data_IF_629756133037
#
_entry.id   IF_629756133037
#
_cell.length_a   1.000
_cell.length_b   1.000
_cell.length_c   1.000
_cell.angle_alpha   90.00
_cell.angle_beta   90.00
_cell.angle_gamma   90.00
#
_symmetry.space_group_name_H-M   'P 1'
#
loop_
_entity.id
_entity.type
_entity.pdbx_description
1 polymer ?
#
# COMPACT_ATOMS: atom_id res chain seq x y z
N UNK A 1 -13.83 3.69 45.44
CA UNK A 1 -14.60 2.88 45.13
C UNK A 1 -15.06 3.09 43.75
N UNK A 2 -14.95 2.37 42.54
CA UNK A 2 -14.69 2.56 40.96
C UNK A 2 -16.48 2.78 40.66
N UNK A 3 -17.23 2.27 41.15
CA UNK A 3 -18.42 1.25 41.08
C UNK A 3 -19.34 1.48 42.15
N UNK A 4 -20.93 1.90 42.10
CA UNK A 4 -21.91 1.50 43.21
C UNK A 4 -22.75 0.86 42.22
N UNK A 5 -23.24 -0.38 43.18
CA UNK A 5 -24.81 -0.82 42.62
C UNK A 5 -25.98 -0.44 43.58
N UNK A 6 -26.36 0.71 42.57
CA UNK A 6 -27.99 1.42 43.24
C UNK A 6 -29.41 0.36 42.47
N UNK A 7 -28.98 -0.72 41.52
CA UNK A 7 -30.24 -1.24 41.05
C UNK A 7 -31.47 -1.42 41.98
N UNK A 8 -31.53 -1.86 43.50
CA UNK A 8 -32.41 -2.01 44.30
C UNK A 8 -32.79 -0.76 45.38
N UNK A 9 -32.44 0.20 44.52
CA UNK A 9 -32.90 1.47 45.61
C UNK A 9 -34.51 2.01 44.87
N UNK A 10 -35.29 1.96 46.12
CA UNK A 10 -36.48 2.56 45.54
C UNK A 10 -36.16 4.05 45.82
N UNK A 11 -36.44 4.66 45.05
CA UNK A 11 -35.98 6.47 45.48
C UNK A 11 -37.49 7.23 45.19
N UNK A 12 -38.88 6.21 44.77
CA UNK A 12 -40.21 7.04 44.75
C UNK A 12 -40.92 7.83 45.76
N UNK A 13 -40.46 8.13 47.33
CA UNK A 13 -40.49 8.72 48.17
C UNK A 13 -39.29 9.76 48.27
N UNK A 14 -38.20 9.62 47.66
CA UNK A 14 -37.42 10.66 48.00
C UNK A 14 -37.67 12.04 47.65
N UNK A 15 -37.71 13.25 48.31
CA UNK A 15 -38.15 14.59 48.07
C UNK A 15 -36.61 15.40 48.20
N UNK A 16 -35.71 14.82 48.63
CA UNK A 16 -33.86 15.69 48.60
C UNK A 16 -33.12 14.62 48.03
N UNK A 17 -32.07 14.82 46.96
CA UNK A 17 -30.87 14.54 46.61
C UNK A 17 -30.04 15.05 46.91
N UNK A 18 -29.87 16.56 47.18
CA UNK A 18 -28.73 17.34 47.79
C UNK A 18 -27.51 16.62 47.69
N UNK A 19 -26.22 16.60 47.24
CA UNK A 19 -25.08 16.77 47.81
C UNK A 19 -24.86 14.67 47.61
N UNK A 20 -25.77 13.88 46.86
CA UNK A 20 -25.66 12.43 47.14
C UNK A 20 -24.71 11.55 46.72
N UNK A 21 -24.18 12.57 45.71
CA UNK A 21 -22.83 11.84 44.77
C UNK A 21 -21.47 12.68 45.15
N UNK A 22 -21.71 13.72 45.85
CA UNK A 22 -20.41 14.80 46.13
C UNK A 22 -19.51 14.11 46.54
N UNK A 23 -18.57 14.19 46.12
CA UNK A 23 -17.03 14.27 46.55
C UNK A 23 -16.47 15.53 47.42
N UNK A 24 -15.79 14.69 48.66
CA UNK A 24 -14.93 15.57 49.40
C UNK A 24 -13.30 15.76 48.86
N UNK A 25 -13.28 15.18 48.41
CA UNK A 25 -11.64 15.29 47.49
C UNK A 25 -11.32 15.01 46.13
N UNK A 26 -10.32 15.77 45.45
CA UNK A 26 -10.44 15.90 44.04
C UNK A 26 -9.25 14.55 44.00
N UNK A 27 -9.72 13.75 42.40
CA UNK A 27 -8.97 12.50 41.72
C UNK A 27 -9.42 11.50 41.86
N UNK A 28 -10.56 11.43 43.21
CA UNK A 28 -10.99 10.00 43.78
C UNK A 28 -12.57 10.45 43.97
N UNK A 29 -13.37 9.44 42.82
CA UNK A 29 -14.30 9.58 42.64
C UNK A 29 -15.02 8.01 42.00
N UNK A 30 -16.61 8.44 41.42
CA UNK A 30 -16.73 7.35 41.12
C UNK A 30 -16.45 7.38 39.49
N UNK A 31 -16.50 6.25 38.88
CA UNK A 31 -16.12 6.35 37.60
C UNK A 31 -17.39 6.05 36.48
N UNK A 32 -18.53 5.26 36.96
CA UNK A 32 -19.61 4.88 36.18
C UNK A 32 -20.62 5.28 37.73
N UNK A 33 -21.55 5.63 37.15
CA UNK A 33 -22.84 5.56 37.81
C UNK A 33 -23.80 5.40 36.85
N UNK A 34 -25.31 4.65 37.29
CA UNK A 34 -26.26 4.22 36.83
C UNK A 34 -27.21 4.47 37.58
N UNK A 35 -28.22 5.65 37.35
CA UNK A 35 -29.48 6.21 37.77
C UNK A 35 -30.42 6.05 36.98
N UNK A 36 -30.38 5.14 36.01
CA UNK A 36 -31.51 4.99 34.88
C UNK A 36 -33.43 4.78 35.83
N UNK A 37 -33.33 4.02 36.74
CA UNK A 37 -34.00 3.44 37.77
C UNK A 37 -34.52 4.60 38.65
N UNK A 38 -33.89 5.83 39.30
CA UNK A 38 -34.22 6.39 39.86
C UNK A 38 -35.44 6.89 39.43
N UNK A 39 -36.58 6.81 40.37
CA UNK A 39 -37.92 8.12 40.36
C UNK A 39 -37.70 9.44 41.13
N UNK A 40 -37.65 10.45 40.28
CA UNK A 40 -36.99 11.55 41.02
C UNK A 40 -38.40 12.72 40.92
N UNK A 41 -39.71 12.12 40.52
CA UNK A 41 -40.93 13.16 40.28
C UNK A 41 -41.19 13.40 41.73
N UNK A 42 -40.71 12.80 42.86
CA UNK A 42 -40.95 14.12 44.18
C UNK A 42 -40.08 14.89 44.71
N UNK A 43 -38.53 14.55 44.12
CA UNK A 43 -37.79 15.05 44.14
C UNK A 43 -37.73 16.99 43.94
N UNK A 44 -37.26 17.80 45.20
CA UNK A 44 -37.57 18.96 45.26
C UNK A 44 -36.46 19.94 44.81
N UNK A 45 -35.04 19.29 45.46
CA UNK A 45 -33.58 19.44 45.56
C UNK A 45 -33.15 18.19 45.33
N UNK A 46 -31.99 18.51 44.59
CA UNK A 46 -30.58 17.81 43.86
C UNK A 46 -29.80 18.73 43.71
N UNK A 47 -29.19 19.50 44.63
CA UNK A 47 -27.98 20.84 44.40
C UNK A 47 -26.84 19.85 44.61
N UNK A 48 -25.65 20.41 43.91
CA UNK A 48 -24.65 19.43 44.34
C UNK A 48 -24.93 18.12 44.54
N UNK A 49 -25.34 17.64 43.48
CA UNK A 49 -25.40 15.78 43.33
C UNK A 49 -24.07 15.36 42.61
N UNK A 50 -23.09 16.08 42.11
CA UNK A 50 -22.30 15.32 41.26
C UNK A 50 -21.12 16.35 41.54
N UNK A 51 -21.15 17.47 42.34
CA UNK A 51 -20.01 18.21 43.01
C UNK A 51 -18.42 17.36 42.95
N UNK A 52 -18.08 17.45 42.63
CA UNK A 52 -16.36 17.36 42.45
C UNK A 52 -15.96 16.06 41.91
N UNK A 53 -17.30 14.95 41.26
CA UNK A 53 -17.17 14.07 41.01
C UNK A 53 -16.46 13.85 39.64
N UNK A 54 -15.39 14.36 39.71
CA UNK A 54 -14.24 14.74 38.80
C UNK A 54 -13.95 13.26 37.76
N UNK A 55 -14.00 12.44 38.44
CA UNK A 55 -13.64 10.66 37.58
C UNK A 55 -14.80 10.07 37.23
N UNK A 56 -15.94 10.94 37.14
CA UNK A 56 -17.68 10.11 36.62
C UNK A 56 -17.02 10.68 35.47
N UNK A 57 -16.78 8.94 34.49
CA UNK A 57 -16.95 9.42 33.10
C UNK A 57 -17.82 8.54 32.43
N UNK A 58 -18.63 7.92 32.95
CA UNK A 58 -20.22 7.21 32.28
C UNK A 58 -20.97 7.40 33.48
N UNK A 59 -22.22 8.37 32.89
CA UNK A 59 -23.75 8.24 33.46
C UNK A 59 -24.71 7.91 32.53
N UNK A 60 -25.55 7.05 33.40
CA UNK A 60 -26.53 6.37 32.83
C UNK A 60 -27.62 7.10 33.56
N UNK A 61 -29.13 7.67 32.36
CA UNK A 61 -29.62 8.50 32.97
C UNK A 61 -31.18 7.50 32.41
N UNK A 62 -32.46 7.87 33.29
CA UNK A 62 -33.40 7.05 32.75
C UNK A 62 -34.74 8.17 32.83
N UNK A 63 -35.94 7.56 32.45
CA UNK A 63 -36.95 8.65 31.89
C UNK A 63 -37.75 9.37 33.34
N UNK A 64 -37.24 8.58 34.35
CA UNK A 64 -37.61 9.56 35.65
C UNK A 64 -36.63 10.23 36.45
N UNK A 65 -35.38 10.50 35.86
CA UNK A 65 -34.37 11.31 36.11
C UNK A 65 -34.67 12.96 36.28
N UNK A 66 -34.11 13.30 37.14
CA UNK A 66 -34.31 15.15 36.28
C UNK A 66 -33.26 15.76 36.99
N UNK A 67 -32.42 16.70 36.04
CA UNK A 67 -31.20 17.33 36.65
C UNK A 67 -31.29 18.97 36.68
N UNK A 68 -30.95 19.05 38.01
CA UNK A 68 -31.13 21.08 37.88
C UNK A 68 -29.89 21.51 37.63
N UNK A 69 -29.76 22.89 37.17
CA UNK A 69 -28.82 23.78 37.12
C UNK A 69 -27.59 23.66 37.97
N UNK A 70 -28.05 23.40 39.42
CA UNK A 70 -27.06 23.81 40.32
C UNK A 70 -26.44 22.02 40.95
N UNK A 71 -27.17 20.97 40.18
CA UNK A 71 -26.33 19.64 40.64
C UNK A 71 -25.04 19.43 40.70
N UNK A 72 -24.43 20.29 39.77
CA UNK A 72 -23.24 20.15 39.86
C UNK A 72 -22.18 18.95 39.27
N UNK A 73 -23.11 18.75 37.81
CA UNK A 73 -22.33 17.53 37.41
C UNK A 73 -21.12 18.26 36.41
N UNK A 74 -19.51 17.79 36.34
CA UNK A 74 -18.31 17.87 35.86
C UNK A 74 -18.21 17.98 34.35
N UNK A 75 -17.92 18.95 33.97
CA UNK A 75 -17.83 18.92 32.72
C UNK A 75 -16.47 17.36 32.47
N UNK A 76 -16.49 16.74 30.82
CA UNK A 76 -15.06 16.04 31.03
C UNK A 76 -14.00 17.10 30.69
N UNK A 77 -12.72 16.34 31.16
CA UNK A 77 -11.73 16.74 31.47
C UNK A 77 -10.84 18.09 30.83
N UNK A 78 -11.89 18.27 29.55
CA UNK A 78 -10.98 18.79 28.62
C UNK A 78 -9.40 18.16 27.91
N UNK A 79 -9.09 18.76 26.66
CA UNK A 79 -7.92 18.27 26.00
C UNK A 79 -6.74 18.71 26.74
N UNK A 80 -6.32 19.59 28.37
CA UNK A 80 -5.03 19.66 28.73
C UNK A 80 -4.83 18.40 29.94
N UNK A 81 -5.57 17.38 29.93
CA UNK A 81 -5.96 16.61 30.98
C UNK A 81 -5.15 15.58 30.60
N UNK A 82 -4.19 15.41 29.34
CA UNK A 82 -3.84 13.91 29.29
C UNK A 82 -3.44 12.86 30.15
N UNK A 83 -3.73 13.14 31.41
CA UNK A 83 -3.55 12.02 32.34
C UNK A 83 -4.99 11.09 32.67
N UNK A 84 -5.71 11.68 32.66
CA UNK A 84 -7.11 10.93 32.81
C UNK A 84 -7.82 10.12 31.50
N UNK A 85 -7.33 8.80 32.26
CA UNK A 85 -7.76 7.56 31.30
C UNK A 85 -8.87 7.39 31.39
N UNK A 86 -9.87 7.01 30.44
CA UNK A 86 -11.39 6.25 30.57
C UNK A 86 -11.30 4.89 31.12
N UNK A 87 -11.48 4.71 32.46
CA UNK A 87 -11.26 3.42 33.28
C UNK A 87 -11.89 2.19 32.04
N UNK A 88 -11.41 0.88 32.42
CA UNK A 88 -11.14 -0.18 32.19
C UNK A 88 -11.17 -0.41 30.26
N UNK A 89 -10.25 1.05 29.67
CA UNK A 89 -9.92 0.82 28.83
C UNK A 89 -8.39 -0.60 29.14
N UNK A 90 -8.80 -1.82 28.86
CA UNK A 90 -7.63 -2.67 28.48
C UNK A 90 -7.24 -2.44 27.11
N UNK A 91 -5.81 -2.39 27.47
CA UNK A 91 -4.58 -2.09 25.54
C UNK A 91 -4.26 -0.70 25.88
N UNK A 92 -3.34 -0.78 25.73
CA UNK A 92 -1.95 0.13 25.49
C UNK A 92 -2.76 1.68 24.50
N UNK A 93 -3.94 1.70 24.45
CA UNK A 93 -4.27 2.22 23.00
C UNK A 93 -4.83 3.86 23.66
N UNK A 94 -4.79 4.14 25.37
CA UNK A 94 -4.96 5.60 25.91
C UNK A 94 -6.34 6.53 25.21
N UNK A 95 -7.24 5.63 25.47
CA UNK A 95 -8.72 6.62 25.52
C UNK A 95 -9.21 8.06 26.10
N UNK A 96 -8.09 9.12 25.52
CA UNK A 96 -8.44 10.37 26.23
C UNK A 96 -9.35 11.22 25.77
N UNK A 97 -9.63 11.94 26.71
CA UNK A 97 -11.17 12.96 26.23
C UNK A 97 -10.95 13.87 25.62
N UNK A 98 -11.44 14.25 24.41
CA UNK A 98 -11.40 15.13 23.50
C UNK A 98 -11.22 16.67 23.27
N UNK A 99 -12.37 16.65 24.56
CA UNK A 99 -12.91 18.01 24.71
C UNK A 99 -13.54 17.92 26.31
N UNK A 100 -13.73 19.50 26.60
CA UNK A 100 -14.77 19.23 28.05
C UNK A 100 -16.62 18.75 27.65
N UNK A 101 -17.12 17.98 26.62
CA UNK A 101 -18.00 17.65 26.00
C UNK A 101 -18.98 16.01 27.09
N UNK A 102 -19.76 15.99 27.21
CA UNK A 102 -20.41 14.53 27.14
C UNK A 102 -21.07 14.32 26.07
N UNK A 103 -20.64 12.80 25.89
CA UNK A 103 -21.29 12.36 24.37
C UNK A 103 -21.83 11.19 24.63
N UNK A 104 -23.86 11.18 24.05
CA UNK A 104 -23.91 9.99 24.15
C UNK A 104 -23.81 8.72 23.74
N UNK A 105 -24.34 7.75 24.76
CA UNK A 105 -23.83 6.42 24.12
C UNK A 105 -24.74 6.04 22.54
N UNK A 106 -25.31 6.34 22.30
CA UNK A 106 -26.85 6.50 21.46
C UNK A 106 -26.98 4.85 21.16
N UNK A 107 -26.37 4.67 19.60
CA UNK A 107 -26.81 3.06 19.14
C UNK A 107 -25.36 2.49 19.01
N UNK A 108 -24.14 3.35 19.62
CA UNK A 108 -22.79 3.12 19.98
C UNK A 108 -22.65 2.46 21.22
N UNK A 109 -20.98 2.08 21.71
CA UNK A 109 -20.92 1.27 23.04
C UNK A 109 -20.08 2.61 23.37
N UNK A 110 -19.62 2.02 25.28
CA UNK A 110 -19.28 3.21 25.89
C UNK A 110 -17.57 3.61 25.69
N UNK A 111 -17.07 2.66 24.29
CA UNK A 111 -15.76 3.10 24.11
C UNK A 111 -15.93 3.37 22.52
N UNK A 112 -16.97 3.56 22.08
CA UNK A 112 -17.26 4.20 20.77
C UNK A 112 -18.57 4.61 20.49
N UNK A 113 -19.17 5.64 21.37
CA UNK A 113 -20.12 6.61 21.24
C UNK A 113 -20.71 7.00 20.12
N UNK A 114 -21.63 7.09 19.60
CA UNK A 114 -22.50 7.76 18.27
C UNK A 114 -23.11 8.79 18.29
N UNK A 115 -23.58 8.94 19.79
CA UNK A 115 -24.60 10.28 20.01
C UNK A 115 -23.65 11.67 20.10
N UNK A 116 -25.29 13.10 20.50
CA UNK A 116 -24.74 13.69 20.14
C UNK A 116 -23.53 14.33 21.27
N UNK A 117 -22.19 15.41 21.12
CA UNK A 117 -21.30 15.56 21.98
C UNK A 117 -22.18 17.03 22.26
N UNK A 118 -22.54 16.88 24.35
CA UNK A 118 -23.14 17.96 24.32
C UNK A 118 -22.31 18.59 25.67
N UNK A 119 -22.21 19.87 25.94
CA UNK A 119 -22.44 20.54 27.11
C UNK A 119 -22.74 20.14 28.12
N UNK A 120 -22.35 20.45 29.53
CA UNK A 120 -23.03 19.70 30.76
C UNK A 120 -24.25 20.38 30.57
N UNK A 121 -24.30 21.71 30.44
CA UNK A 121 -25.51 22.55 30.68
C UNK A 121 -26.79 21.92 29.26
N UNK A 122 -26.31 21.37 28.16
CA UNK A 122 -26.84 20.99 27.09
C UNK A 122 -27.23 19.69 27.37
N UNK A 123 -26.62 18.95 28.39
CA UNK A 123 -27.03 17.49 28.73
C UNK A 123 -28.24 17.93 30.06
N UNK A 124 -27.85 18.25 30.79
CA UNK A 124 -28.78 19.16 31.96
C UNK A 124 -30.15 19.30 31.83
N UNK A 125 -30.09 20.43 30.49
CA UNK A 125 -31.33 20.60 29.66
C UNK A 125 -32.67 19.50 29.26
N UNK A 126 -31.72 18.26 28.68
CA UNK A 126 -32.60 16.95 28.17
C UNK A 126 -33.19 16.05 29.20
N UNK A 127 -32.80 16.87 30.64
CA UNK A 127 -33.66 16.02 31.61
C UNK A 127 -34.34 17.42 32.92
N UNK A 128 -35.27 18.02 31.60
CA UNK A 128 -36.13 19.16 32.89
C UNK A 128 -37.17 18.16 33.78
N UNK A 129 -37.08 18.83 34.65
CA UNK A 129 -38.55 18.60 35.66
C UNK A 129 -39.97 18.38 35.10
N UNK A 130 -40.76 17.39 35.44
CA UNK A 130 -42.02 16.93 35.32
C UNK A 130 -42.32 16.41 34.47
N UNK A 131 -41.29 15.80 33.38
CA UNK A 131 -41.57 15.48 32.39
C UNK A 131 -41.16 13.71 32.24
N UNK A 132 -41.63 13.01 31.11
CA UNK A 132 -40.66 11.95 30.42
C UNK A 132 -39.44 12.04 30.19
N UNK A 133 -37.94 11.86 30.57
CA UNK A 133 -37.17 12.46 29.91
C UNK A 133 -36.62 10.95 28.98
N UNK A 134 -35.53 11.09 28.51
CA UNK A 134 -34.93 10.00 27.48
C UNK A 134 -34.15 8.62 28.79
N UNK A 135 -33.92 7.61 28.18
CA UNK A 135 -32.94 7.06 28.69
C UNK A 135 -31.57 6.59 27.64
N UNK A 136 -30.59 7.20 28.45
CA UNK A 136 -29.21 7.18 27.90
C UNK A 136 -28.09 6.65 28.30
N UNK A 137 -27.00 6.62 28.30
CA UNK A 137 -25.59 6.69 28.67
C UNK A 137 -25.26 7.73 27.89
N UNK A 138 -24.47 8.50 28.81
CA UNK A 138 -23.45 9.81 28.45
C UNK A 138 -21.78 9.07 29.16
N UNK A 139 -20.96 9.39 28.10
CA UNK A 139 -19.89 8.89 28.17
C UNK A 139 -19.05 10.31 27.79
N UNK A 140 -17.25 10.56 28.60
CA UNK A 140 -16.68 11.58 27.84
C UNK A 140 -16.50 11.52 26.68
N UNK A 141 -16.30 13.09 26.19
CA UNK A 141 -16.35 13.00 24.33
C UNK A 141 -14.97 12.46 24.16
N UNK A 142 -14.68 11.26 22.89
CA UNK A 142 -13.58 10.82 22.86
C UNK A 142 -12.36 11.45 21.76
N UNK A 143 -11.16 11.16 22.17
CA UNK A 143 -10.15 11.44 21.15
C UNK A 143 -9.82 10.54 20.73
N UNK A 144 -10.51 10.51 19.43
CA UNK A 144 -10.24 9.33 18.46
C UNK A 144 -9.22 9.24 17.32
N UNK A 145 -8.08 10.47 17.64
CA UNK A 145 -6.86 10.78 17.30
C UNK A 145 -5.37 10.86 17.95
N UNK A 146 -4.20 10.75 17.47
CA UNK A 146 -3.06 11.41 17.94
C UNK A 146 -1.95 11.50 17.12
N UNK A 147 -1.64 12.44 17.23
CA UNK A 147 -0.03 12.90 16.26
C UNK A 147 0.76 12.79 17.63
N UNK A 148 1.55 11.35 17.39
CA UNK A 148 3.02 11.62 17.93
C UNK A 148 4.23 10.65 17.56
N UNK A 149 5.05 11.96 17.80
CA UNK A 149 6.30 11.48 16.91
C UNK A 149 6.34 11.19 15.33
N UNK A 150 5.51 11.96 14.73
CA UNK A 150 5.40 11.71 13.27
C UNK A 150 4.38 11.09 12.72
N UNK A 151 3.65 10.21 13.84
CA UNK A 151 2.58 9.29 13.37
C UNK A 151 1.27 9.83 13.40
N UNK A 152 0.52 9.68 13.21
CA UNK A 152 -0.85 10.08 13.43
C UNK A 152 -1.28 8.36 13.54
N UNK A 153 -2.13 7.93 14.78
CA UNK A 153 -2.66 6.64 15.01
C UNK A 153 -3.96 7.55 14.65
N UNK A 154 -5.31 6.78 14.31
CA UNK A 154 -6.83 6.71 14.13
C UNK A 154 -7.00 5.34 15.15
N UNK A 155 -7.33 5.71 16.40
CA UNK A 155 -8.34 4.87 17.18
C UNK A 155 -9.83 4.58 16.95
N UNK A 156 -10.46 3.25 17.71
CA UNK A 156 -11.57 2.78 16.92
C UNK A 156 -13.01 4.25 16.90
N UNK A 157 -13.43 4.45 16.01
CA UNK A 157 -14.22 5.31 15.96
C UNK A 157 -15.15 5.40 15.06
N UNK A 158 -16.46 5.82 15.03
CA UNK A 158 -17.36 6.17 13.71
C UNK A 158 -16.92 7.66 13.48
N UNK A 159 -16.44 7.32 12.19
CA UNK A 159 -15.99 8.67 11.28
C UNK A 159 -16.95 9.27 10.54
N UNK A 160 -17.49 10.27 11.03
CA UNK A 160 -18.92 10.77 10.46
C UNK A 160 -18.62 12.37 10.26
N UNK A 161 -17.30 13.16 9.93
CA UNK A 161 -17.11 13.94 9.73
C UNK A 161 -18.16 15.41 8.64
N UNK A 162 -18.16 14.00 7.21
CA UNK A 162 -18.82 14.45 6.46
C UNK A 162 -18.00 15.67 5.43
N UNK A 163 -17.06 15.05 5.33
CA UNK A 163 -15.35 16.20 5.03
C UNK A 163 -15.59 17.22 3.56
N UNK A 164 -16.09 18.29 3.56
CA UNK A 164 -16.08 18.99 2.22
C UNK A 164 -14.67 19.64 2.22
N UNK A 165 -13.65 19.28 2.64
CA UNK A 165 -12.46 19.67 2.47
C UNK A 165 -11.02 19.63 3.32
N UNK A 166 -10.25 19.54 2.86
CA UNK A 166 -9.04 18.95 3.86
C UNK A 166 -8.77 19.89 5.74
N UNK A 167 -9.50 20.90 5.55
CA UNK A 167 -9.44 21.80 6.88
C UNK A 167 -10.57 21.15 7.84
N UNK A 168 -11.51 20.27 7.24
CA UNK A 168 -12.49 19.34 8.50
C UNK A 168 -11.86 18.43 9.36
N UNK A 169 -10.47 18.00 8.62
CA UNK A 169 -9.42 17.11 9.78
C UNK A 169 -9.08 17.89 10.66
N UNK A 170 -9.02 16.53 11.72
CA UNK A 170 -7.57 17.70 12.63
C UNK A 170 -6.88 17.62 12.85
N UNK A 171 -6.33 16.78 11.76
CA UNK A 171 -4.85 16.92 11.39
C UNK A 171 -3.94 18.49 10.96
N UNK A 172 -4.73 18.92 10.29
CA UNK A 172 -4.64 19.57 8.77
C UNK A 172 -3.63 21.10 9.26
N UNK A 173 -3.43 21.26 10.31
CA UNK A 173 -2.10 21.78 10.90
C UNK A 173 -0.91 21.21 10.89
N UNK A 174 -0.91 20.05 10.51
CA UNK A 174 0.48 19.38 11.04
C UNK A 174 0.50 18.59 9.59
N UNK A 175 -0.22 18.39 9.18
CA UNK A 175 0.24 17.51 7.27
C UNK A 175 1.61 17.43 7.27
N UNK A 176 2.46 18.38 7.04
CA UNK A 176 3.87 18.03 6.59
C UNK A 176 4.74 17.58 7.82
N UNK A 177 4.51 17.67 8.98
CA UNK A 177 4.85 16.35 10.20
C UNK A 177 4.77 15.22 10.25
N UNK A 178 3.45 14.49 9.28
CA UNK A 178 3.02 13.26 9.19
C UNK A 178 4.04 12.03 8.41
N UNK A 179 4.44 11.06 9.16
CA UNK A 179 5.66 10.59 8.33
C UNK A 179 4.68 8.75 8.02
N UNK A 180 4.20 8.63 8.68
CA UNK A 180 4.02 7.66 8.78
C UNK A 180 1.96 7.65 9.51
N UNK A 181 1.40 6.85 9.23
CA UNK A 181 -0.64 6.62 9.84
C UNK A 181 -0.56 5.01 10.67
N UNK A 182 -1.23 5.12 11.70
CA UNK A 182 -1.60 3.80 12.19
C UNK A 182 -3.12 3.60 12.34
N UNK A 183 -4.24 3.01 11.45
CA UNK A 183 -5.48 3.20 11.87
C UNK A 183 -5.70 1.45 12.48
N UNK A 184 -6.14 2.06 13.59
CA UNK A 184 -6.49 0.64 14.58
C UNK A 184 -7.64 -0.31 14.23
N UNK A 185 -8.10 -1.41 14.52
CA UNK A 185 -8.79 -2.00 14.37
C UNK A 185 -10.58 -1.57 14.92
N UNK A 186 -11.37 -1.35 14.05
CA UNK A 186 -12.68 -0.93 14.84
C UNK A 186 -13.01 0.03 14.20
N UNK A 187 -12.42 1.27 13.14
CA UNK A 187 -12.72 2.23 12.78
C UNK A 187 -13.46 2.29 11.90
N UNK A 188 -14.80 3.00 11.77
CA UNK A 188 -15.72 2.58 10.58
C UNK A 188 -16.12 4.25 10.36
N UNK A 189 -15.60 4.36 8.51
CA UNK A 189 -16.16 5.97 8.20
C UNK A 189 -16.85 5.88 7.12
N UNK A 190 -17.94 7.21 7.44
CA UNK A 190 -19.31 7.25 7.08
C UNK A 190 -18.92 8.63 6.04
N UNK A 191 -20.58 8.62 5.19
CA UNK A 191 -20.80 9.87 4.09
C UNK A 191 -19.16 9.81 3.48
N UNK A 192 -18.64 11.33 3.64
CA UNK A 192 -17.77 11.92 2.99
C UNK A 192 -16.39 11.96 3.60
N UNK A 193 -15.57 10.95 3.29
CA UNK A 193 -13.98 11.38 3.78
C UNK A 193 -12.72 11.72 3.08
N UNK A 194 -13.87 12.88 1.87
CA UNK A 194 -12.84 13.89 1.06
C UNK A 194 -11.60 14.35 1.70
N UNK A 195 -10.66 14.23 1.33
CA UNK A 195 -9.24 14.83 1.82
C UNK A 195 -8.52 14.49 2.82
N UNK A 196 -8.97 12.94 3.42
CA UNK A 196 -8.49 13.08 4.71
C UNK A 196 -7.01 12.58 4.91
N UNK A 197 -6.52 12.06 4.13
CA UNK A 197 -4.66 11.92 3.66
C UNK A 197 -4.44 12.79 3.00
N UNK A 198 -4.96 13.71 2.56
CA UNK A 198 -4.77 14.72 1.35
C UNK A 198 -3.47 15.63 1.81
N UNK A 199 -2.39 15.42 0.63
CA UNK A 199 -1.07 16.57 0.54
C UNK A 199 -0.11 16.24 2.35
N UNK A 200 0.26 15.04 2.67
CA UNK A 200 1.09 14.87 4.20
C UNK A 200 2.40 14.70 3.06
N UNK A 201 3.18 15.60 2.69
CA UNK A 201 3.88 15.68 1.51
C UNK A 201 5.10 14.38 2.19
N UNK A 202 5.48 14.23 3.66
CA UNK A 202 5.92 13.38 4.12
C UNK A 202 5.89 12.02 5.02
N UNK A 203 4.64 11.58 4.24
CA UNK A 203 3.89 10.04 4.29
C UNK A 203 4.59 9.48 3.46
N UNK A 204 5.24 8.08 4.54
CA UNK A 204 6.01 7.21 3.76
C UNK A 204 4.91 5.83 3.78
N UNK A 205 4.20 5.51 4.98
CA UNK A 205 3.47 4.27 4.95
C UNK A 205 2.01 4.67 5.71
N UNK A 206 1.03 3.83 5.33
CA UNK A 206 0.21 3.47 5.84
C UNK A 206 -0.25 2.16 6.49
N UNK A 207 -0.36 2.28 8.06
CA UNK A 207 -0.53 0.57 8.36
C UNK A 207 -2.21 0.56 8.48
N UNK A 208 -2.83 -0.45 8.83
CA UNK A 208 -3.65 -0.64 9.06
C UNK A 208 -5.03 -0.31 8.51
N UNK A 209 -4.56 0.54 7.11
CA UNK A 209 -5.79 0.65 6.34
C UNK A 209 -7.35 0.20 6.37
N UNK A 210 -6.43 -1.38 5.86
CA UNK A 210 -7.48 -2.58 5.65
C UNK A 210 -8.78 -2.71 6.81
N UNK A 211 -8.51 -2.07 7.74
CA UNK A 211 -8.83 -1.96 9.11
C UNK A 211 -10.28 -1.09 9.06
N UNK A 212 -10.15 0.16 8.62
CA UNK A 212 -10.95 0.65 8.19
C UNK A 212 -12.00 0.09 7.63
N UNK A 213 -13.64 0.14 8.11
CA UNK A 213 -14.71 -0.28 7.25
C UNK A 213 -15.15 1.51 6.43
N UNK A 214 -15.58 1.02 5.09
CA UNK A 214 -15.67 2.04 4.45
C UNK A 214 -16.79 1.26 3.84
N UNK A 215 -18.03 1.07 4.06
CA UNK A 215 -19.25 0.35 3.19
C UNK A 215 -20.43 1.40 3.14
N UNK A 216 -20.08 2.47 4.22
CA UNK A 216 -21.12 3.14 4.11
C UNK A 216 -20.24 4.60 3.60
N UNK A 217 -19.18 4.83 3.34
CA UNK A 217 -18.99 6.38 2.63
C UNK A 217 -19.21 5.93 0.83
N UNK A 218 -19.05 7.54 0.41
CA UNK A 218 -19.88 7.50 -0.93
C UNK A 218 -18.94 8.74 -1.39
N UNK A 219 -17.97 8.99 -0.63
CA UNK A 219 -17.48 10.34 -0.94
C UNK A 219 -15.47 9.79 -0.72
N UNK A 220 -14.83 9.42 -1.40
CA UNK A 220 -13.18 9.39 -1.56
C UNK A 220 -12.47 10.39 -2.09
N UNK A 221 -12.78 11.68 -2.46
CA UNK A 221 -12.49 12.24 -3.19
C UNK A 221 -11.07 13.26 -2.81
N UNK A 222 -9.94 12.82 -3.42
CA UNK A 222 -8.72 12.92 -3.56
C UNK A 222 -8.53 12.80 -1.83
N UNK A 223 -8.65 11.72 -1.65
CA UNK A 223 -8.37 11.06 0.08
C UNK A 223 -6.94 10.82 0.49
N UNK A 224 -5.78 10.39 -0.72
CA UNK A 224 -4.14 10.69 -0.45
C UNK A 224 -3.67 11.67 -1.85
N UNK A 225 -4.68 12.52 -2.07
CA UNK A 225 -3.91 12.98 -2.87
C UNK A 225 -2.62 13.96 -2.77
N UNK A 226 -1.67 14.46 -3.55
CA UNK A 226 -0.12 14.65 -3.04
C UNK A 226 0.21 14.50 -1.81
N UNK A 227 0.29 12.66 -1.45
CA UNK A 227 1.33 12.26 -0.91
C UNK A 227 2.68 11.63 -1.52
N UNK A 228 3.28 12.86 -1.82
CA UNK A 228 4.43 12.17 -3.12
C UNK A 228 4.91 11.10 -2.64
N UNK A 229 5.80 10.45 -1.36
CA UNK A 229 6.84 9.99 -0.44
C UNK A 229 5.46 8.26 0.10
N UNK A 230 4.46 8.16 -0.56
CA UNK A 230 3.30 7.30 0.08
C UNK A 230 4.31 5.97 -0.91
N UNK A 231 4.51 4.67 -0.30
CA UNK A 231 5.64 4.03 -1.10
C UNK A 231 4.11 2.74 -1.49
N UNK A 232 3.20 2.33 -0.76
CA UNK A 232 2.29 1.51 -1.10
C UNK A 232 1.08 2.10 -0.11
N UNK A 233 -0.04 1.07 -0.81
CA UNK A 233 -1.89 1.74 -0.61
C UNK A 233 -2.24 -0.45 -0.58
N UNK A 234 -3.02 -0.62 0.77
CA UNK A 234 -3.29 -1.64 0.72
C UNK A 234 -5.29 -0.94 0.59
N UNK A 235 -5.81 -1.50 0.07
CA UNK A 235 -6.88 -1.29 -0.50
C UNK A 235 -7.64 -2.30 -0.19
N UNK A 236 -7.20 -3.54 -0.19
CA UNK A 236 -7.98 -4.97 -0.10
C UNK A 236 -9.58 -5.20 0.69
N UNK A 237 -9.22 -4.15 1.28
CA UNK A 237 -10.66 -4.32 1.98
C UNK A 237 -11.74 -3.03 2.24
N UNK A 238 -11.33 -2.66 1.11
CA UNK A 238 -11.93 -1.04 1.46
C UNK A 238 -13.06 -1.49 0.06
N UNK A 239 -14.58 -1.06 0.69
CA UNK A 239 -15.94 -1.35 -0.01
C UNK A 239 -15.96 0.10 -0.45
N UNK A 240 -15.68 0.44 -1.63
CA UNK A 240 -15.97 1.19 -2.54
C UNK A 240 -17.12 1.11 -3.74
N UNK A 241 -18.40 1.72 -3.32
CA UNK A 241 -19.38 1.15 -4.11
C UNK A 241 -19.07 2.00 -5.45
N UNK A 242 -19.49 1.71 -6.52
CA UNK A 242 -19.96 1.98 -8.28
C UNK A 242 -20.27 3.29 -8.07
N UNK A 243 -20.91 4.12 -6.99
CA UNK A 243 -21.54 5.43 -7.21
C UNK A 243 -20.22 6.52 -5.85
N UNK A 244 -19.28 5.73 -5.58
CA UNK A 244 -18.82 6.75 -4.71
C UNK A 244 -18.06 7.23 -5.50
N UNK A 245 -18.19 8.63 -4.97
CA UNK A 245 -16.51 9.94 -5.64
C UNK A 245 -15.41 9.54 -5.38
N UNK A 246 -14.56 8.94 -6.52
CA UNK A 246 -13.17 8.18 -6.14
C UNK A 246 -12.27 9.49 -6.78
N UNK A 247 -12.73 10.57 -7.62
CA UNK A 247 -11.89 11.66 -8.35
C UNK A 247 -10.33 11.89 -7.38
N UNK A 248 -9.76 11.63 -8.23
CA UNK A 248 -8.20 12.07 -7.41
C UNK A 248 -7.72 11.26 -6.52
N UNK A 249 -8.20 10.10 -5.95
CA UNK A 249 -7.97 9.44 -4.83
C UNK A 249 -6.51 9.22 -4.74
N UNK A 250 -5.71 9.52 -5.65
CA UNK A 250 -4.06 8.99 -5.88
C UNK A 250 -3.47 10.26 -6.40
N UNK A 251 -4.14 11.15 -6.58
CA UNK A 251 -3.62 12.42 -7.48
C UNK A 251 -2.57 12.92 -7.71
N UNK A 252 -0.86 12.68 -8.31
CA UNK A 252 0.17 13.59 -7.79
C UNK A 252 0.87 12.56 -6.65
N UNK A 253 0.57 11.17 -6.11
CA UNK A 253 0.88 10.39 -5.32
C UNK A 253 2.11 9.42 -6.37
N UNK A 254 3.21 10.36 -6.97
CA UNK A 254 4.56 9.76 -7.80
C UNK A 254 5.30 8.58 -6.73
N UNK A 255 5.24 8.41 -6.16
CA UNK A 255 6.11 7.53 -5.80
C UNK A 255 5.16 6.50 -5.04
N UNK A 256 4.11 6.44 -5.51
CA UNK A 256 3.67 5.22 -5.08
C UNK A 256 3.46 4.16 -6.30
N UNK A 257 4.46 2.82 -5.89
CA UNK A 257 4.59 1.42 -6.78
C UNK A 257 4.20 0.21 -6.79
N UNK A 258 3.19 0.44 -5.57
CA UNK A 258 2.79 -0.85 -5.55
C UNK A 258 1.26 -0.60 -4.64
N UNK A 259 0.02 -0.90 -5.07
CA UNK A 259 -1.42 -0.58 -4.75
C UNK A 259 -1.99 -2.14 -4.57
N UNK A 260 -2.70 -2.59 -4.07
CA UNK A 260 -3.18 -3.67 -3.46
C UNK A 260 -5.28 -3.19 -3.76
N UNK A 261 -5.84 -3.85 -4.48
CA UNK A 261 -7.08 -3.55 -4.76
C UNK A 261 -7.88 -4.87 -4.61
N UNK A 262 -8.54 -4.37 -3.53
CA UNK A 262 -10.17 -5.48 -3.25
C UNK A 262 -11.29 -5.98 -4.05
N UNK A 263 -12.66 -6.85 -3.82
CA UNK A 263 -13.28 -7.20 -4.72
C UNK A 263 -14.41 -6.33 -4.63
N UNK A 264 -14.04 -5.68 -3.48
CA UNK A 264 -15.27 -4.62 -3.70
C UNK A 264 -14.92 -3.25 -3.71
N UNK A 265 -13.56 -2.84 -4.44
CA UNK A 265 -12.77 -1.59 -4.67
C UNK A 265 -13.10 -1.17 -5.93
N UNK A 266 -13.96 -0.32 -6.03
CA UNK A 266 -14.43 0.40 -7.22
C UNK A 266 -13.92 1.87 -7.53
N UNK A 267 -12.86 1.98 -8.16
CA UNK A 267 -12.94 3.49 -8.49
C UNK A 267 -12.97 4.05 -9.46
N UNK A 268 -12.87 5.09 -10.45
CA UNK A 268 -12.89 5.98 -11.40
C UNK A 268 -11.87 7.19 -11.64
N UNK A 269 -11.78 7.58 -12.20
CA UNK A 269 -10.46 8.57 -12.43
C UNK A 269 -10.10 9.00 -10.77
N UNK A 270 -9.34 7.76 -10.69
CA UNK A 270 -8.49 7.96 -9.48
C UNK A 270 -7.46 8.58 -9.19
N UNK A 271 -7.25 9.05 -10.57
CA UNK A 271 -5.75 9.57 -11.43
C UNK A 271 -4.40 8.98 -11.01
N UNK A 272 -4.40 7.71 -10.83
CA UNK A 272 -3.14 7.03 -10.34
C UNK A 272 -1.87 7.14 -11.36
N UNK A 273 -1.01 7.84 -10.77
CA UNK A 273 0.16 7.89 -11.62
C UNK A 273 0.84 6.77 -12.46
N UNK A 274 1.39 7.66 -13.48
CA UNK A 274 1.80 6.02 -14.19
C UNK A 274 3.23 5.52 -13.56
N UNK A 275 3.83 4.61 -13.92
CA UNK A 275 5.58 4.40 -13.24
C UNK A 275 6.13 5.32 -13.79
N UNK A 276 7.78 6.00 -13.09
CA UNK A 276 7.99 7.06 -13.89
C UNK A 276 9.06 5.88 -14.96
N UNK A 277 9.18 6.78 -15.64
CA UNK A 277 9.88 5.89 -17.20
C UNK A 277 12.40 6.07 -16.85
N UNK A 278 12.43 5.94 -16.91
CA UNK A 278 14.19 6.10 -17.38
C UNK A 278 15.37 5.90 -16.45
N UNK A 279 14.99 4.52 -15.81
CA UNK A 279 15.89 3.95 -14.73
C UNK A 279 15.56 4.06 -13.31
N UNK A 280 14.30 4.59 -13.16
CA UNK A 280 13.91 5.30 -11.87
C UNK A 280 13.79 4.53 -10.75
N UNK A 281 15.12 4.37 -9.64
CA UNK A 281 15.37 2.89 -8.86
C UNK A 281 13.66 3.19 -8.12
N UNK A 282 13.48 1.62 -7.40
CA UNK A 282 12.42 1.50 -6.78
C UNK A 282 12.82 1.43 -5.23
N UNK A 283 12.31 2.39 -4.53
CA UNK A 283 12.37 3.03 -3.13
C UNK A 283 12.90 1.82 -2.42
N UNK A 284 12.10 0.93 -2.27
CA UNK A 284 12.26 -0.73 -1.09
C UNK A 284 13.56 -1.22 -1.53
N UNK A 285 14.12 -1.23 -2.96
CA UNK A 285 15.00 -2.37 -3.78
C UNK A 285 15.65 -1.54 -4.74
N UNK A 286 16.59 -0.75 -4.46
CA UNK A 286 17.40 -0.07 -5.48
C UNK A 286 18.08 -1.48 -6.29
N UNK A 287 18.08 -2.36 -6.63
CA UNK A 287 18.56 -3.68 -7.30
C UNK A 287 17.35 -3.57 -8.78
N UNK A 288 16.51 -2.87 -8.46
CA UNK A 288 14.95 -2.79 -9.48
C UNK A 288 15.32 -1.65 -9.60
N UNK A 289 14.56 -0.93 -10.94
CA UNK A 289 14.38 0.47 -11.61
C UNK A 289 13.13 0.36 -12.84
N UNK A 290 12.28 1.20 -12.65
CA UNK A 290 11.32 0.86 -13.59
C UNK A 290 11.52 1.73 -14.97
N UNK A 291 11.47 1.25 -15.76
CA UNK A 291 11.85 1.59 -17.30
C UNK A 291 10.63 2.21 -18.57
N UNK A 292 9.11 1.56 -17.89
CA UNK A 292 7.97 1.71 -18.52
C UNK A 292 7.77 2.47 -17.42
N UNK A 293 5.96 3.25 -18.07
CA UNK A 293 4.97 3.63 -17.57
C UNK A 293 3.78 2.81 -16.94
N UNK A 294 3.84 1.76 -17.27
CA UNK A 294 3.18 0.75 -16.70
C UNK A 294 2.96 -0.35 -15.81
N UNK A 295 2.04 -0.87 -15.05
CA UNK A 295 1.97 -1.37 -13.82
C UNK A 295 1.61 -2.77 -14.29
N UNK A 296 2.21 -3.72 -13.15
CA UNK A 296 2.05 -5.15 -13.67
C UNK A 296 1.59 -5.95 -12.47
N UNK A 297 0.65 -6.98 -12.74
CA UNK A 297 -0.25 -7.71 -11.78
C UNK A 297 0.77 -8.52 -10.81
N UNK A 298 0.61 -8.96 -9.74
CA UNK A 298 1.46 -9.73 -9.12
C UNK A 298 0.43 -11.04 -8.86
N UNK A 299 0.47 -11.97 -9.55
CA UNK A 299 0.11 -13.23 -8.98
C UNK A 299 0.13 -14.28 -7.70
N UNK A 300 -0.12 -14.68 -7.22
CA UNK A 300 -0.17 -15.19 -5.96
C UNK A 300 1.37 -16.11 -5.69
N UNK A 301 1.85 -16.66 -6.91
CA UNK A 301 2.69 -17.55 -6.34
C UNK A 301 4.03 -16.89 -6.29
N UNK A 302 3.97 -15.25 -6.65
CA UNK A 302 5.10 -14.43 -7.31
C UNK A 302 5.32 -13.27 -5.95
N UNK A 303 6.70 -12.88 -5.73
CA UNK A 303 7.07 -11.79 -5.45
C UNK A 303 6.93 -10.47 -5.91
N UNK A 304 6.77 -9.40 -5.37
CA UNK A 304 6.43 -7.61 -5.66
C UNK A 304 7.56 -7.49 -7.21
N UNK A 305 8.76 -8.43 -7.12
CA UNK A 305 9.73 -7.91 -8.24
C UNK A 305 9.71 -8.89 -9.20
N UNK A 306 9.25 -9.80 -9.19
CA UNK A 306 9.35 -10.55 -10.41
C UNK A 306 7.31 -10.98 -10.42
N UNK A 307 6.75 -9.81 -10.64
CA UNK A 307 5.40 -10.32 -10.98
C UNK A 307 5.42 -10.90 -13.07
N UNK A 308 3.91 -11.65 -12.90
CA UNK A 308 3.61 -12.17 -14.04
C UNK A 308 3.01 -12.93 -14.25
N UNK A 309 1.87 -11.88 -13.66
CA UNK A 309 0.13 -11.35 -14.25
C UNK A 309 0.38 -10.22 -15.64
N UNK A 310 -0.55 -9.93 -16.16
CA UNK A 310 -0.97 -8.67 -17.17
C UNK A 310 -0.27 -7.67 -16.82
N UNK A 311 0.20 -6.69 -17.75
CA UNK A 311 0.67 -5.07 -17.81
C UNK A 311 -0.65 -4.14 -17.90
N UNK A 312 -0.75 -3.31 -17.60
CA UNK A 312 -1.93 -2.34 -17.28
C UNK A 312 -1.27 -1.47 -17.29
N UNK A 313 -1.92 -0.30 -18.19
CA UNK A 313 -1.85 1.08 -18.18
C UNK A 313 -2.58 1.76 -16.44
N UNK A 314 -2.05 2.88 -16.42
CA UNK A 314 -1.88 3.53 -14.86
C UNK A 314 -3.67 4.12 -15.90
N UNK A 315 -4.01 4.78 -16.34
CA UNK A 315 -5.16 5.32 -16.77
C UNK A 315 -6.55 3.99 -16.96
N UNK A 316 -6.06 2.90 -17.29
CA UNK A 316 -6.87 1.68 -17.36
C UNK A 316 -6.81 1.76 -16.07
N UNK A 317 -5.93 0.76 -15.30
CA UNK A 317 -6.12 0.66 -13.01
C UNK A 317 -6.46 1.96 -13.00
N UNK A 318 -6.77 3.32 -12.97
CA UNK A 318 -7.53 4.26 -12.74
C UNK A 318 -9.10 4.36 -12.25
N UNK A 319 -9.82 3.25 -13.42
CA UNK A 319 -11.04 2.84 -13.60
C UNK A 319 -11.30 1.38 -13.25
N UNK A 320 -9.99 0.88 -12.26
CA UNK A 320 -10.65 -0.24 -11.59
C UNK A 320 -11.98 -0.57 -11.30
N UNK A 321 -12.59 -1.77 -11.91
CA UNK A 321 -13.57 -2.40 -11.01
C UNK A 321 -13.26 -3.74 -10.55
N UNK A 322 -13.54 -4.02 -8.99
CA UNK A 322 -13.93 -5.11 -8.49
C UNK A 322 -14.55 -6.10 -8.83
N UNK A 323 -14.37 -7.31 -9.04
CA UNK A 323 -14.87 -8.88 -9.67
C UNK A 323 -15.72 -9.30 -8.72
N UNK A 324 -16.01 -8.76 -7.54
CA UNK A 324 -16.32 -9.39 -6.00
C UNK A 324 -16.18 -10.59 -5.37
N UNK A 325 -14.59 -11.37 -5.75
CA UNK A 325 -14.09 -12.25 -5.35
C UNK A 325 -12.79 -12.23 -5.17
N UNK A 326 -11.72 -11.56 -5.59
CA UNK A 326 -10.46 -11.14 -6.05
C UNK A 326 -9.90 -10.74 -5.08
N UNK A 327 -8.94 -10.37 -4.63
CA UNK A 327 -7.67 -9.40 -4.31
C UNK A 327 -6.65 -9.46 -5.02
N UNK A 328 -6.22 -8.33 -6.16
CA UNK A 328 -5.12 -8.16 -7.23
C UNK A 328 -3.95 -7.04 -6.51
N UNK A 329 -3.08 -7.49 -6.48
CA UNK A 329 -1.48 -6.76 -6.34
C UNK A 329 -0.93 -6.03 -7.79
N UNK A 330 -0.30 -5.10 -7.68
CA UNK A 330 -0.73 -4.27 -9.14
C UNK A 330 1.00 -3.26 -8.38
N UNK A 331 2.04 -3.59 -9.11
CA UNK A 331 3.43 -3.21 -9.13
C UNK A 331 3.88 -2.31 -10.25
N UNK A 332 4.56 -0.95 -10.20
CA UNK A 332 5.42 -0.72 -11.26
C UNK A 332 5.98 -1.98 -12.08
N UNK A 333 5.89 -2.38 -13.32
CA UNK A 333 6.91 -3.11 -13.88
C UNK A 333 8.30 -2.96 -13.48
N UNK A 334 9.26 -4.21 -12.63
CA UNK A 334 10.34 -3.78 -12.39
C UNK A 334 10.90 -4.70 -13.44
N UNK A 335 12.14 -4.06 -13.81
CA UNK A 335 13.46 -3.96 -14.44
C UNK A 335 14.31 -4.40 -13.80
N UNK A 336 15.32 -5.45 -13.89
CA UNK A 336 16.84 -5.39 -12.94
C UNK A 336 17.56 -3.77 -13.52
N UNK A 337 18.41 -3.61 -12.06
CA UNK A 337 18.63 -2.03 -12.08
C UNK A 337 20.22 -2.53 -13.11
N UNK A 338 20.36 -1.92 -13.87
CA UNK A 338 21.71 -1.95 -15.13
C UNK A 338 21.37 -3.07 -16.45
N UNK A 339 22.36 -2.87 -16.95
CA UNK A 339 22.23 -3.52 -18.34
C UNK A 339 23.29 -4.80 -18.79
N UNK A 340 22.39 -5.37 -19.48
CA UNK A 340 23.41 -6.68 -20.08
C UNK A 340 23.44 -5.77 -21.73
N UNK A 341 24.95 -5.70 -22.08
CA UNK A 341 25.06 -5.53 -23.32
C UNK A 341 26.34 -6.04 -24.41
N UNK A 342 26.10 -6.43 -25.17
CA UNK A 342 26.87 -6.85 -26.05
C UNK A 342 27.96 -5.80 -26.54
N UNK A 343 29.12 -6.00 -25.97
CA UNK A 343 30.31 -4.92 -26.28
C UNK A 343 30.91 -5.07 -27.71
N UNK A 344 31.32 -6.54 -27.97
CA UNK A 344 32.56 -6.54 -28.50
C UNK A 344 32.01 -7.76 -29.59
N UNK A 345 31.71 -7.84 -30.67
CA UNK A 345 31.34 -9.40 -31.68
C UNK A 345 32.91 -9.85 -32.69
N UNK A 346 33.04 -10.82 -32.78
CA UNK A 346 33.96 -11.30 -33.82
C UNK A 346 33.98 -10.34 -35.09
N UNK A 347 35.65 -9.46 -35.67
CA UNK A 347 35.41 -8.77 -36.24
C UNK A 347 35.36 -9.51 -37.84
N UNK A 348 35.68 -10.28 -37.99
CA UNK A 348 35.69 -11.37 -39.26
C UNK A 348 35.76 -12.97 -39.03
N UNK A 349 34.95 -13.98 -39.92
CA UNK A 349 34.98 -14.96 -39.97
C UNK A 349 35.87 -15.45 -40.88
N UNK A 350 37.39 -15.65 -40.10
CA UNK A 350 38.53 -16.06 -41.11
C UNK A 350 37.96 -17.78 -41.79
N UNK A 351 37.80 -17.40 -43.04
CA UNK A 351 37.50 -19.32 -43.61
C UNK A 351 39.13 -19.21 -44.10
N UNK A 352 39.97 -20.32 -43.41
CA UNK A 352 41.08 -20.69 -43.79
C UNK A 352 40.75 -21.96 -44.27
N UNK A 353 41.39 -22.88 -45.47
CA UNK A 353 41.56 -24.08 -45.77
C UNK A 353 42.16 -24.85 -45.19
N UNK A 354 40.85 -26.10 -44.56
CA UNK A 354 42.10 -26.55 -43.49
C UNK A 354 41.85 -28.32 -44.62
N UNK A 355 42.87 -28.92 -45.55
CA UNK A 355 42.65 -30.14 -46.01
C UNK A 355 42.53 -31.32 -45.09
N UNK A 356 42.18 -32.00 -44.99
CA UNK A 356 41.88 -33.56 -44.45
C UNK A 356 41.70 -34.33 -45.34
N UNK A 357 43.13 -34.84 -45.20
CA UNK A 357 42.79 -36.31 -46.75
C UNK A 357 42.10 -37.58 -46.35
N UNK A 358 40.95 -37.44 -46.56
CA UNK A 358 39.82 -38.54 -47.02
C UNK A 358 38.94 -37.63 -47.16
N UNK A 359 38.19 -37.37 -48.40
CA UNK A 359 36.23 -37.83 -48.49
C UNK A 359 35.54 -36.88 -47.51
N UNK A 360 35.88 -36.35 -46.72
CA UNK A 360 34.90 -35.52 -45.89
C UNK A 360 35.48 -34.26 -45.32
N UNK A 361 35.55 -33.11 -46.10
CA UNK A 361 36.65 -32.44 -45.43
C UNK A 361 35.39 -31.31 -44.95
N UNK A 362 35.52 -31.10 -43.33
CA UNK A 362 35.03 -30.01 -42.30
C UNK A 362 36.49 -29.08 -42.56
N UNK A 363 35.61 -27.90 -43.14
CA UNK A 363 36.67 -26.56 -43.40
C UNK A 363 36.33 -25.84 -41.54
N UNK A 364 37.69 -25.37 -40.81
CA UNK A 364 37.49 -24.69 -39.26
C UNK A 364 37.43 -23.50 -39.63
N UNK A 365 37.44 -22.87 -38.91
CA UNK A 365 38.39 -21.14 -38.52
C UNK A 365 39.33 -21.62 -37.78
N UNK A 366 40.62 -20.51 -37.58
CA UNK A 366 41.54 -20.41 -37.27
C UNK A 366 41.66 -19.96 -35.51
N UNK A 367 40.93 -19.00 -35.69
CA UNK A 367 41.22 -18.36 -34.43
C UNK A 367 39.63 -18.37 -33.09
N UNK A 368 39.86 -18.73 -31.86
CA UNK A 368 39.05 -18.19 -30.55
C UNK A 368 38.05 -17.03 -31.01
N UNK A 369 37.28 -17.27 -31.64
CA UNK A 369 36.04 -16.01 -32.02
C UNK A 369 35.51 -15.41 -30.46
N UNK A 370 35.80 -14.16 -30.03
CA UNK A 370 35.22 -13.42 -28.65
C UNK A 370 34.26 -12.80 -29.20
N UNK A 371 33.08 -13.03 -28.11
CA UNK A 371 32.21 -11.73 -27.93
C UNK A 371 32.91 -11.31 -26.53
N UNK A 372 32.51 -10.71 -26.27
CA UNK A 372 32.14 -9.47 -25.06
C UNK A 372 30.94 -8.98 -24.66
N UNK A 373 30.74 -9.26 -22.97
CA UNK A 373 29.32 -8.95 -22.30
C UNK A 373 29.65 -7.88 -21.59
N UNK A 374 29.25 -6.91 -21.51
CA UNK A 374 28.89 -5.87 -20.04
C UNK A 374 27.48 -6.50 -19.23
N UNK A 375 28.19 -6.87 -17.96
CA UNK A 375 26.92 -7.18 -17.62
C UNK A 375 27.10 -6.35 -16.21
N UNK A 376 25.73 -4.49 -16.02
CA UNK A 376 26.18 -4.40 -15.37
C UNK A 376 24.88 -4.56 -14.32
N UNK A 377 24.31 -5.11 -14.61
CA UNK A 377 23.11 -5.36 -13.32
C UNK A 377 23.58 -5.82 -12.13
N UNK A 378 22.46 -5.41 -11.44
CA UNK A 378 22.71 -5.38 -9.90
C UNK A 378 22.62 -6.87 -9.62
N UNK A 379 21.74 -7.62 -9.71
CA UNK A 379 21.24 -9.24 -10.26
C UNK A 379 21.76 -9.40 -11.57
N UNK A 380 22.27 -10.75 -10.99
CA UNK A 380 23.15 -11.92 -11.86
C UNK A 380 22.24 -13.03 -12.44
N UNK A 381 20.97 -12.35 -12.95
CA UNK A 381 20.03 -13.67 -13.73
C UNK A 381 20.54 -14.13 -14.83
N UNK A 382 20.57 -15.29 -15.23
CA UNK A 382 20.81 -16.22 -16.07
C UNK A 382 20.46 -15.52 -17.20
N UNK A 383 21.30 -15.72 -18.73
CA UNK A 383 21.02 -14.97 -19.89
C UNK A 383 21.83 -15.75 -20.58
N UNK A 384 21.04 -15.77 -21.81
CA UNK A 384 21.39 -16.39 -23.02
C UNK A 384 22.16 -15.59 -24.35
N UNK A 385 23.15 -15.98 -24.70
CA UNK A 385 23.31 -15.16 -26.60
C UNK A 385 22.57 -16.35 -27.43
N UNK A 386 21.98 -15.33 -28.05
CA UNK A 386 21.51 -16.09 -29.15
C UNK A 386 22.33 -15.61 -30.86
N UNK A 387 22.87 -16.77 -31.41
CA UNK A 387 23.57 -16.46 -32.79
C UNK A 387 22.47 -17.04 -34.17
N UNK A 388 22.61 -16.40 -35.12
CA UNK A 388 22.07 -16.64 -36.20
C UNK A 388 22.59 -16.44 -37.60
N UNK A 389 23.28 -17.20 -38.59
CA UNK A 389 23.62 -17.19 -40.05
C UNK A 389 22.71 -16.53 -40.97
N UNK A 390 23.22 -15.88 -42.01
CA UNK A 390 23.02 -15.85 -43.03
C UNK A 390 23.24 -16.64 -44.25
N UNK A 391 22.44 -16.83 -45.62
CA UNK A 391 23.14 -17.89 -46.64
C UNK A 391 24.47 -16.62 -47.42
N UNK A 392 25.51 -17.58 -47.77
CA UNK A 392 26.49 -16.93 -48.34
C UNK A 392 26.27 -16.24 -49.82
N UNK A 393 26.36 -14.90 -49.89
CA UNK A 393 26.08 -14.14 -51.27
C UNK A 393 27.41 -14.17 -52.10
N UNK A 394 27.43 -14.15 -53.46
CA UNK A 394 28.74 -14.01 -54.23
C UNK A 394 28.84 -12.42 -54.31
N UNK A 395 29.88 -11.56 -53.79
CA UNK A 395 30.47 -10.06 -54.11
C UNK A 395 29.97 -9.99 -55.63
N UNK A 396 30.16 -10.38 -56.60
CA UNK A 396 30.38 -10.13 -57.82
C UNK A 396 29.00 -10.66 -58.92
N UNK A 397 27.46 -11.18 -58.46
CA UNK A 397 26.47 -11.57 -58.85
C UNK A 397 26.23 -12.75 -58.72
N UNK A 398 25.06 -12.98 -59.09
CA UNK A 398 23.19 -14.03 -58.60
C UNK A 398 23.37 -15.24 -58.56
N UNK A 399 24.55 -15.53 -58.41
CA UNK A 399 24.66 -17.08 -57.89
C UNK A 399 24.80 -17.52 -56.06
N UNK A 400 24.22 -17.17 -55.20
CA UNK A 400 24.02 -17.75 -53.80
C UNK A 400 24.96 -19.33 -53.54
N UNK A 401 25.34 -19.51 -52.30
CA UNK A 401 25.67 -20.49 -52.04
C UNK A 401 24.60 -21.33 -51.24
N UNK A 402 23.93 -22.58 -51.16
CA UNK A 402 22.91 -23.15 -50.49
C UNK A 402 23.55 -24.32 -49.78
N UNK A 403 22.96 -24.50 -48.68
CA UNK A 403 23.44 -25.34 -47.74
C UNK A 403 24.81 -25.45 -46.88
N UNK A 404 25.29 -24.18 -46.60
CA UNK A 404 25.96 -23.70 -45.75
C UNK A 404 25.63 -23.27 -44.14
N UNK A 405 26.20 -24.18 -43.21
CA UNK A 405 25.73 -24.28 -41.84
C UNK A 405 26.80 -23.73 -41.05
N UNK A 406 26.25 -23.34 -40.17
CA UNK A 406 27.42 -22.95 -38.64
C UNK A 406 26.73 -24.14 -37.63
N UNK A 407 27.70 -24.06 -36.75
CA UNK A 407 27.48 -24.87 -35.55
C UNK A 407 28.14 -24.54 -34.54
N UNK A 408 27.83 -24.74 -33.57
CA UNK A 408 28.71 -24.67 -31.93
C UNK A 408 28.08 -25.65 -31.24
N UNK A 409 29.24 -26.64 -30.57
CA UNK A 409 29.08 -27.50 -30.25
C UNK A 409 28.04 -28.80 -30.65
N UNK A 410 28.17 -29.07 -32.07
CA UNK A 410 27.69 -29.89 -33.07
C UNK A 410 25.97 -29.07 -32.80
N UNK A 411 26.30 -28.20 -32.76
CA UNK A 411 24.47 -27.89 -32.77
C UNK A 411 24.59 -26.94 -33.93
N UNK A 412 23.73 -27.26 -35.42
CA UNK A 412 23.85 -26.73 -36.39
C UNK A 412 22.74 -25.71 -36.35
N UNK A 413 22.79 -24.51 -36.52
CA UNK A 413 22.43 -23.00 -37.17
C UNK A 413 22.06 -22.76 -38.75
N UNK A 414 20.79 -22.51 -39.32
CA UNK A 414 20.87 -22.34 -40.37
C UNK A 414 20.62 -20.57 -40.63
N UNK A 415 19.85 -20.63 -41.76
CA UNK A 415 19.54 -19.21 -41.68
C UNK A 415 17.91 -18.84 -41.24
N UNK A 416 18.02 -18.07 -40.19
CA UNK A 416 16.78 -17.44 -38.97
C UNK A 416 16.53 -18.46 -38.40
N UNK A 417 17.34 -19.30 -37.64
CA UNK A 417 17.68 -20.20 -36.86
C UNK A 417 18.45 -19.99 -35.59
N UNK A 418 17.98 -19.89 -34.52
CA UNK A 418 18.59 -19.38 -33.32
C UNK A 418 19.27 -20.07 -32.69
N UNK A 419 20.96 -20.69 -32.35
CA UNK A 419 21.34 -20.93 -31.24
C UNK A 419 21.55 -20.60 -29.60
N UNK A 420 21.13 -21.55 -28.49
CA UNK A 420 21.16 -21.04 -27.71
C UNK A 420 22.33 -21.22 -27.18
N UNK A 421 23.35 -20.21 -26.64
CA UNK A 421 24.19 -20.25 -25.29
C UNK A 421 24.54 -19.61 -24.48
N UNK A 422 24.24 -20.53 -23.62
CA UNK A 422 23.74 -20.31 -21.79
C UNK A 422 25.46 -19.98 -21.37
N UNK A 423 25.52 -18.88 -20.62
CA UNK A 423 26.37 -19.15 -19.52
C UNK A 423 25.67 -19.86 -18.51
N UNK A 424 26.78 -20.21 -17.13
CA UNK A 424 26.63 -20.91 -15.69
C UNK A 424 27.10 -20.74 -14.71
N UNK A 425 27.74 -19.69 -14.61
CA UNK A 425 28.40 -19.26 -13.64
C UNK A 425 28.31 -18.40 -12.76
N UNK A 426 27.49 -18.50 -11.88
CA UNK A 426 27.42 -17.22 -10.95
C UNK A 426 29.30 -16.77 -10.13
N UNK A 427 29.64 -16.24 -10.80
CA UNK A 427 30.65 -14.83 -9.77
C UNK A 427 29.92 -13.75 -10.20
N UNK A 428 29.76 -12.83 -9.29
CA UNK A 428 30.04 -11.35 -9.60
C UNK A 428 31.22 -10.97 -9.80
N UNK A 429 31.54 -10.14 -11.09
CA UNK A 429 33.05 -9.75 -11.31
C UNK A 429 32.59 -8.61 -12.24
N UNK A 430 33.11 -7.72 -11.76
CA UNK A 430 33.48 -6.61 -13.33
C UNK A 430 33.30 -6.88 -14.63
N UNK A 431 32.80 -6.08 -15.26
CA UNK A 431 32.27 -5.62 -16.68
C UNK A 431 33.89 -5.78 -17.51
N UNK A 432 33.32 -6.54 -18.48
CA UNK A 432 33.90 -8.33 -19.40
C UNK A 432 33.88 -9.49 -18.96
N UNK A 433 32.55 -9.73 -19.42
CA UNK A 433 33.17 -11.36 -19.22
C UNK A 433 33.73 -11.42 -20.96
N UNK A 434 35.18 -12.13 -20.82
CA UNK A 434 35.92 -12.15 -22.22
C UNK A 434 35.39 -13.63 -22.32
N UNK A 435 34.90 -14.36 -23.14
CA UNK A 435 34.98 -15.66 -23.61
C UNK A 435 36.11 -15.98 -24.87
N UNK A 436 36.95 -16.36 -24.53
CA UNK A 436 37.49 -17.04 -25.25
C UNK A 436 38.14 -18.49 -24.91
N UNK A 437 37.89 -19.31 -25.76
CA UNK A 437 38.11 -21.06 -25.52
C UNK A 437 38.82 -21.38 -26.91
N UNK A 438 40.43 -21.63 -27.08
CA UNK A 438 41.01 -22.43 -27.83
C UNK A 438 41.75 -23.34 -27.15
N UNK A 439 41.22 -24.04 -26.52
CA UNK A 439 42.62 -25.66 -26.91
C UNK A 439 41.95 -26.68 -25.78
N UNK A 440 41.73 -27.62 -26.52
CA UNK A 440 41.13 -29.31 -26.56
C UNK A 440 39.66 -29.66 -26.31
N UNK A 441 38.66 -29.20 -26.72
CA UNK A 441 37.14 -28.89 -27.05
C UNK A 441 36.24 -28.38 -27.13
N UNK A 442 35.69 -27.98 -27.63
CA UNK A 442 34.36 -27.20 -27.68
C UNK A 442 33.89 -25.99 -27.18
N UNK A 443 33.75 -24.88 -27.41
CA UNK A 443 32.96 -24.02 -28.30
C UNK A 443 33.59 -22.86 -29.00
N UNK A 444 33.28 -22.98 -30.04
CA UNK A 444 33.06 -21.50 -31.71
C UNK A 444 32.39 -22.21 -32.08
N UNK A 445 32.36 -21.16 -33.24
CA UNK A 445 31.35 -20.93 -34.35
C UNK A 445 32.39 -21.63 -35.50
N UNK A 446 31.43 -22.36 -35.79
CA UNK A 446 32.25 -23.45 -37.38
C UNK A 446 31.64 -23.26 -38.50
N UNK A 447 32.24 -23.71 -39.51
CA UNK A 447 31.56 -23.20 -40.72
C UNK A 447 31.36 -24.83 -41.34
N UNK A 448 30.27 -25.45 -41.73
CA UNK A 448 30.44 -26.45 -42.06
C UNK A 448 29.50 -26.35 -43.68
N UNK A 449 31.20 -26.37 -44.78
CA UNK A 449 30.34 -26.11 -45.56
C UNK A 449 30.27 -27.64 -46.68
N UNK A 450 29.40 -27.66 -47.77
CA UNK A 450 29.31 -28.73 -48.57
C UNK A 450 30.39 -29.25 -49.30
N UNK A 451 30.88 -30.86 -49.40
CA UNK A 451 32.10 -30.80 -50.31
C UNK A 451 31.64 -30.70 -51.94
N UNK A 452 30.78 -30.37 -52.12
CA UNK A 452 30.65 -29.57 -53.54
C UNK A 452 30.57 -28.70 -53.99
N UNK A 453 31.06 -27.64 -52.98
CA UNK A 453 30.92 -26.47 -52.92
C UNK A 453 31.80 -25.89 -52.71
N UNK A 454 32.79 -25.10 -53.62
CA UNK A 454 34.40 -24.83 -52.86
C UNK A 454 34.32 -23.01 -52.84
N UNK A 455 33.82 -22.27 -51.56
CA UNK A 455 34.08 -20.87 -52.09
C UNK A 455 35.37 -20.37 -52.12
N UNK A 456 35.79 -19.36 -52.47
CA UNK A 456 37.18 -18.83 -52.39
C UNK A 456 37.05 -17.58 -51.47
N UNK A 457 37.48 -17.77 -51.00
CA UNK A 457 38.07 -16.22 -49.71
C UNK A 457 37.88 -15.09 -50.69
N UNK A 458 37.17 -14.03 -50.11
CA UNK A 458 37.22 -12.86 -51.01
C UNK A 458 36.12 -13.01 -51.86
N UNK A 459 35.49 -13.94 -52.79
CA UNK A 459 33.98 -14.13 -53.82
C UNK A 459 32.83 -14.08 -52.78
N UNK A 460 32.86 -13.91 -51.58
CA UNK A 460 31.42 -14.59 -50.75
C UNK A 460 31.63 -14.14 -49.65
N UNK A 461 30.18 -13.56 -48.76
CA UNK A 461 30.23 -12.67 -47.95
C UNK A 461 29.02 -13.58 -47.21
N UNK A 462 28.99 -13.92 -45.94
CA UNK A 462 27.76 -14.26 -45.06
C UNK A 462 28.03 -13.36 -43.89
N UNK A 463 26.69 -13.12 -42.97
CA UNK A 463 26.54 -12.03 -42.32
C UNK A 463 26.18 -13.48 -40.81
N UNK A 464 26.54 -13.07 -39.62
CA UNK A 464 26.23 -13.71 -38.27
C UNK A 464 25.57 -12.43 -37.77
N UNK A 465 24.34 -12.64 -37.35
CA UNK A 465 23.65 -11.68 -35.95
C UNK A 465 24.03 -12.36 -34.85
N UNK A 466 24.13 -11.61 -33.82
CA UNK A 466 24.40 -12.08 -32.69
C UNK A 466 22.91 -11.24 -31.63
N UNK A 467 22.37 -12.05 -30.88
CA UNK A 467 21.48 -11.25 -30.39
C UNK A 467 21.18 -11.55 -28.39
N UNK A 468 21.43 -10.50 -27.66
CA UNK A 468 21.71 -11.16 -26.61
C UNK A 468 20.08 -11.53 -25.74
N UNK A 469 19.99 -11.98 -24.79
CA UNK A 469 18.41 -12.34 -24.24
C UNK A 469 18.92 -12.48 -22.72
N UNK A 470 18.11 -11.57 -22.02
CA UNK A 470 18.27 -11.99 -20.62
C UNK A 470 16.78 -13.60 -21.00
N UNK A 471 17.53 -14.11 -19.61
CA UNK A 471 16.50 -15.12 -19.28
C UNK A 471 15.35 -14.53 -18.30
N UNK A 472 14.40 -13.99 -18.50
CA UNK A 472 13.74 -13.89 -17.45
C UNK A 472 12.38 -13.90 -18.04
#
# INVERSE_FOLDING_TARGET
MTTLDLSNFNTSNVTKMDKMFMRTSWGTGLQTLDISHFDMSKVTSSSNMFTNDTQLWQLTLGPKVQLSADCGLPDAPGSDKTSMLMPGSQLADKHYNNTSKWQAVGNGGVYNPTGDALTVKDLIAKYPRGTINPSETYVWDQRWWLLDNNTLTIYPHIIDVNSTGVKDWPWYSALDDIKTIDIKPGVVAKNSIKSMFYGMKNLTTISGLSNMDTSEVTNFYAMFFYDKKLLSLDLSKMEISQGANTTGIFGQDNSLWKIILGPKTNLKNSQLSAAPVGDTSFPENPNYVSRTSDWQEVLTTNDDYHPSGDTIKANVLSNYQGDGSSTHTYVWVPSEAGYLTLIKTPEDVEFNLINYPTYFGLQKSKSAQKFEVDDTRAINSDWQLLAYGSQFKSVNGNKGLTGIEFDYKGIKFGEGTSVILKDHSGSKFNSKYQWSLTDNGQPGIQLDIPTTLRPESGKYHGTITYELRNSI
#
